data_IF_126259648314
#
_entry.id   IF_126259648314
#
_cell.length_a   1.000
_cell.length_b   1.000
_cell.length_c   1.000
_cell.angle_alpha   90.00
_cell.angle_beta   90.00
_cell.angle_gamma   90.00
#
_symmetry.space_group_name_H-M   'P 1'
#
loop_
_entity.id
_entity.type
_entity.pdbx_description
1 polymer ?
#
# COMPACT_ATOMS: atom_id res chain seq x y z
N UNK A 1 17.42 -6.11 0.80
CA UNK A 1 17.01 -7.41 0.03
C UNK A 1 15.91 -8.16 0.25
N UNK A 2 16.11 -8.65 1.46
CA UNK A 2 14.62 -9.17 2.28
C UNK A 2 12.95 -8.56 2.19
N UNK A 3 13.40 -7.25 2.88
CA UNK A 3 11.69 -6.60 2.90
C UNK A 3 11.15 -6.20 1.18
N UNK A 4 11.82 -6.59 0.09
CA UNK A 4 11.01 -6.09 -1.26
C UNK A 4 10.50 -7.21 -1.64
N UNK A 5 10.36 -8.15 -1.33
CA UNK A 5 9.91 -9.50 -1.60
C UNK A 5 8.69 -9.67 -0.50
N UNK A 6 8.56 -8.81 0.91
CA UNK A 6 7.34 -9.39 1.44
C UNK A 6 5.98 -8.88 0.93
N UNK A 7 5.84 -7.46 -0.29
CA UNK A 7 4.18 -7.10 -0.76
C UNK A 7 4.02 -8.11 -1.30
N UNK A 8 4.93 -8.57 -2.67
CA UNK A 8 4.34 -9.15 -3.73
C UNK A 8 4.07 -10.99 -2.66
N UNK A 9 5.17 -11.36 -1.54
CA UNK A 9 4.68 -12.75 -1.47
C UNK A 9 3.08 -12.68 -0.45
N UNK A 10 2.72 -11.27 0.45
CA UNK A 10 1.62 -11.21 0.81
C UNK A 10 0.58 -11.64 0.21
N UNK A 11 0.66 -11.10 -1.08
CA UNK A 11 -0.73 -11.26 -2.38
C UNK A 11 -0.79 -12.07 -2.90
N UNK A 12 0.94 -12.89 -2.93
CA UNK A 12 0.66 -14.25 -3.57
C UNK A 12 -0.35 -15.34 -2.51
N UNK A 13 -0.05 -15.19 -1.12
CA UNK A 13 -0.70 -15.94 -0.11
C UNK A 13 -2.26 -15.42 0.24
N UNK A 14 -2.32 -14.40 -0.09
CA UNK A 14 -3.70 -13.59 -0.13
C UNK A 14 -4.85 -14.40 -1.04
N UNK A 15 -4.28 -14.23 -2.49
CA UNK A 15 -4.80 -15.16 -3.05
C UNK A 15 -4.92 -16.58 -3.16
N UNK A 16 -3.93 -17.22 -2.55
CA UNK A 16 -4.31 -18.69 -2.00
C UNK A 16 -4.88 -18.52 -1.52
N UNK A 17 -5.01 -18.26 0.14
CA UNK A 17 -5.41 -18.33 1.53
C UNK A 17 -7.21 -17.70 1.13
N UNK A 18 -7.58 -16.28 0.73
CA UNK A 18 -8.27 -15.78 1.25
C UNK A 18 -9.77 -15.95 -0.31
N UNK A 19 -11.25 -16.47 0.35
CA UNK A 19 -11.52 -16.41 -0.72
C UNK A 19 -12.42 -15.50 -1.02
N UNK A 20 -12.98 -15.49 -2.50
CA UNK A 20 -13.55 -14.08 -3.06
C UNK A 20 -14.03 -12.89 -2.37
N UNK A 21 -15.35 -13.94 -1.60
CA UNK A 21 -16.04 -12.89 -1.01
C UNK A 21 -15.03 -12.07 0.35
N UNK A 22 -14.06 -12.52 1.04
CA UNK A 22 -12.80 -12.48 2.14
C UNK A 22 -11.74 -11.68 1.99
N UNK A 23 -11.61 -11.63 0.89
CA UNK A 23 -10.52 -10.89 -0.18
C UNK A 23 -10.40 -9.64 0.60
N UNK A 24 -11.04 -8.53 0.03
CA UNK A 24 -10.92 -7.68 1.06
C UNK A 24 -10.43 -7.24 2.25
N UNK A 25 -11.60 -7.93 3.31
CA UNK A 25 -11.31 -7.80 4.36
C UNK A 25 -10.12 -9.00 4.62
N UNK A 26 -9.48 -9.72 4.27
CA UNK A 26 -8.07 -10.36 4.66
C UNK A 26 -6.83 -9.49 4.24
N UNK A 27 -6.57 -8.67 2.84
CA UNK A 27 -5.87 -7.67 2.57
C UNK A 27 -6.12 -6.89 3.41
N UNK A 28 -6.89 -5.94 3.69
CA UNK A 28 -6.84 -4.83 4.73
C UNK A 28 -6.28 -5.08 5.68
N UNK A 29 -6.56 -6.36 6.56
CA UNK A 29 -6.05 -6.64 8.09
C UNK A 29 -4.72 -6.63 7.95
N UNK A 30 -3.99 -7.38 6.55
CA UNK A 30 -2.77 -7.41 6.51
C UNK A 30 -1.97 -6.00 6.44
N UNK A 31 -2.36 -5.14 5.23
CA UNK A 31 -1.69 -4.40 5.54
C UNK A 31 -2.13 -2.96 6.55
N UNK A 32 -3.14 -3.32 7.17
CA UNK A 32 -3.40 -2.47 8.68
C UNK A 32 -1.57 -2.75 9.90
N UNK A 33 -1.64 -3.85 9.20
CA UNK A 33 -0.35 -4.69 10.05
C UNK A 33 0.51 -3.63 9.75
N UNK A 34 0.77 -3.27 8.81
CA UNK A 34 2.47 -2.33 8.36
C UNK A 34 2.06 -1.09 9.05
N UNK A 35 1.30 -0.63 9.26
CA UNK A 35 1.26 0.78 9.77
C UNK A 35 1.38 0.79 11.42
N UNK A 36 0.51 -0.42 12.14
CA UNK A 36 0.34 -1.05 13.90
C UNK A 36 1.81 -1.29 13.84
N UNK A 37 2.92 -2.07 13.37
CA UNK A 37 4.10 -2.43 13.36
C UNK A 37 4.42 -0.90 13.18
N UNK A 38 4.58 -0.24 12.07
CA UNK A 38 5.09 0.89 12.19
C UNK A 38 5.02 1.60 14.08
N UNK A 39 3.71 1.70 14.40
CA UNK A 39 3.94 2.53 15.33
C UNK A 39 4.29 1.69 16.68
N UNK A 40 4.55 0.74 17.14
CA UNK A 40 4.84 -0.08 17.71
C UNK A 40 6.32 -0.51 17.60
N UNK A 41 6.96 -0.20 16.82
CA UNK A 41 8.38 -0.31 16.34
C UNK A 41 8.96 1.30 16.60
N UNK A 42 8.47 2.45 16.32
CA UNK A 42 8.38 3.79 17.12
C UNK A 42 8.78 4.04 18.26
N UNK A 43 7.59 3.82 19.08
CA UNK A 43 7.40 3.98 20.33
C UNK A 43 8.61 2.40 21.23
N UNK A 44 8.78 1.56 20.92
CA UNK A 44 9.40 0.81 21.69
C UNK A 44 10.98 0.95 21.20
N UNK A 45 11.88 1.80 20.02
CA UNK A 45 12.75 2.02 19.70
C UNK A 45 12.54 3.76 19.90
N UNK A 46 12.01 4.45 20.37
CA UNK A 46 11.79 5.38 21.02
C UNK A 46 11.96 5.28 22.88
N UNK A 47 11.40 4.38 23.35
CA UNK A 47 11.52 4.17 25.00
C UNK A 47 12.90 3.31 24.86
N UNK A 48 13.67 2.46 24.51
CA UNK A 48 14.71 1.70 24.47
C UNK A 48 16.03 2.84 23.98
N UNK A 49 15.68 3.32 22.79
CA UNK A 49 16.96 4.64 23.11
C UNK A 49 16.98 5.66 24.64
N UNK A 50 15.59 6.37 25.00
CA UNK A 50 15.60 7.29 25.98
C UNK A 50 16.53 6.55 27.17
N UNK A 51 16.02 4.84 27.50
CA UNK A 51 16.22 4.46 28.92
C UNK A 51 17.36 3.73 28.38
N UNK A 52 17.79 3.13 27.83
CA UNK A 52 19.31 2.85 27.48
C UNK A 52 19.94 3.11 26.52
N UNK A 53 20.63 3.06 25.31
CA UNK A 53 20.89 3.29 24.29
C UNK A 53 20.45 2.73 22.43
N UNK A 54 21.38 3.57 21.50
CA UNK A 54 20.20 3.60 20.23
C UNK A 54 20.69 2.21 19.70
N UNK A 55 21.51 1.46 20.27
CA UNK A 55 22.09 0.23 20.04
C UNK A 55 20.84 -0.79 20.60
N UNK A 56 20.20 -0.92 21.57
CA UNK A 56 19.40 -1.80 22.19
C UNK A 56 18.37 -1.79 21.26
N UNK A 57 18.09 -0.88 20.51
CA UNK A 57 16.79 -0.55 19.49
C UNK A 57 16.91 -1.79 18.45
N UNK A 58 18.14 -1.83 17.89
CA UNK A 58 18.53 -2.97 16.53
C UNK A 58 18.36 -4.04 17.44
N UNK A 59 19.35 -4.51 18.90
CA UNK A 59 19.00 -5.82 19.85
C UNK A 59 17.47 -6.13 19.54
N UNK A 60 16.64 -5.31 20.17
CA UNK A 60 15.44 -5.37 20.20
C UNK A 60 14.22 -6.21 19.45
N UNK A 61 14.69 -5.56 17.72
CA UNK A 61 14.07 -5.43 16.75
C UNK A 61 14.58 -7.10 15.98
N UNK A 62 15.81 -7.23 16.54
CA UNK A 62 16.32 -8.65 16.16
C UNK A 62 15.81 -9.56 16.76
N UNK A 63 15.92 -9.23 18.00
CA UNK A 63 15.18 -10.49 19.12
C UNK A 63 13.98 -10.77 19.28
N UNK A 64 12.98 -9.95 18.51
CA UNK A 64 11.62 -9.92 18.25
C UNK A 64 11.22 -11.20 16.90
N UNK A 65 12.11 -10.65 15.58
CA UNK A 65 12.19 -10.66 14.39
C UNK A 65 12.26 -12.54 14.66
N UNK A 66 13.67 -12.72 15.25
CA UNK A 66 13.75 -14.83 15.07
C UNK A 66 12.73 -14.97 15.39
N UNK A 67 11.97 -15.31 16.50
CA UNK A 67 11.01 -16.48 17.10
C UNK A 67 9.21 -16.39 15.86
N UNK A 68 9.67 -14.61 15.30
CA UNK A 68 8.54 -14.97 14.71
C UNK A 68 8.98 -15.68 13.54
N UNK A 69 10.28 -15.04 12.71
CA UNK A 69 11.00 -16.08 11.60
C UNK A 69 10.70 -18.18 12.03
N UNK A 70 11.06 -18.35 13.35
CA UNK A 70 10.37 -19.80 13.56
C UNK A 70 9.44 -20.36 13.64
N UNK A 71 8.29 -19.24 14.09
CA UNK A 71 6.85 -19.38 14.30
C UNK A 71 6.29 -19.36 12.70
N UNK A 72 6.91 -18.26 11.82
CA UNK A 72 6.38 -17.89 10.19
C UNK A 72 6.91 -19.91 9.74
N UNK A 73 8.10 -19.80 9.21
CA UNK A 73 8.51 -20.96 8.37
C UNK A 73 7.76 -23.04 9.26
N UNK A 74 7.65 -22.66 10.81
CA UNK A 74 6.26 -23.55 10.62
C UNK A 74 4.99 -23.56 10.53
N UNK A 75 4.09 -22.62 10.95
CA UNK A 75 2.99 -22.33 10.66
C UNK A 75 3.04 -22.56 9.23
N UNK A 76 3.52 -21.41 8.38
CA UNK A 76 3.06 -21.24 7.34
C UNK A 76 3.08 -22.37 6.29
N UNK A 77 1.56 -22.06 4.99
CA UNK A 77 2.17 -23.01 4.28
C UNK A 77 1.61 -22.23 2.94
N UNK A 78 2.26 -23.03 1.58
CA UNK A 78 1.93 -21.94 0.19
C UNK A 78 0.14 -22.35 0.32
N UNK A 79 -0.20 -23.48 0.48
CA UNK A 79 -1.46 -24.32 0.08
C UNK A 79 -2.09 -24.38 0.99
N UNK A 80 -3.50 -24.14 1.01
CA UNK A 80 -4.26 -25.00 1.97
C UNK A 80 -4.75 -26.25 2.43
N UNK A 81 -3.99 -26.89 1.13
CA UNK A 81 -4.17 -28.59 1.00
C UNK A 81 -2.86 -29.28 1.81
N UNK A 82 -1.92 -28.34 1.71
CA UNK A 82 -0.45 -28.82 2.70
C UNK A 82 -0.76 -27.87 3.99
N UNK A 83 -1.76 -27.90 4.41
CA UNK A 83 -1.70 -27.38 5.46
C UNK A 83 -2.07 -28.49 6.63
N UNK A 84 -1.31 -28.81 7.31
CA UNK A 84 -2.18 -29.78 8.30
C UNK A 84 -2.84 -29.74 9.21
N UNK A 85 -2.79 -28.73 10.13
CA UNK A 85 -3.91 -27.83 10.73
C UNK A 85 -4.93 -27.33 10.63
N UNK A 86 -5.79 -27.86 9.65
CA UNK A 86 -6.89 -26.94 9.06
C UNK A 86 -7.68 -27.79 9.32
N UNK A 87 -9.25 -27.76 9.13
CA UNK A 87 -10.00 -28.41 9.65
C UNK A 87 -10.44 -28.79 8.01
N UNK A 88 -11.12 -30.28 7.74
CA UNK A 88 -11.59 -30.80 6.44
C UNK A 88 -12.71 -29.86 5.82
N UNK A 89 -13.61 -29.22 6.66
CA UNK A 89 -14.72 -28.66 6.64
C UNK A 89 -14.16 -26.71 5.79
N UNK A 90 -13.17 -26.73 6.19
CA UNK A 90 -12.78 -25.45 6.01
C UNK A 90 -12.09 -25.34 4.84
N UNK A 91 -10.53 -26.37 4.79
CA UNK A 91 -10.17 -26.65 3.44
C UNK A 91 -11.09 -27.01 2.34
N UNK A 92 -12.06 -27.63 2.33
CA UNK A 92 -13.38 -28.05 1.42
C UNK A 92 -13.52 -26.26 0.78
N UNK A 93 -14.52 -25.67 1.97
CA UNK A 93 -14.78 -24.22 2.31
C UNK A 93 -13.88 -23.46 1.27
N UNK A 94 -12.28 -23.24 1.56
CA UNK A 94 -10.82 -22.64 0.73
C UNK A 94 -11.05 -23.06 -0.15
N UNK A 95 -11.15 -24.24 -0.72
CA UNK A 95 -10.74 -24.50 -2.24
C UNK A 95 -12.21 -25.12 -2.79
N UNK A 96 -12.88 -24.94 -2.27
CA UNK A 96 -13.65 -24.91 -3.34
C UNK A 96 -14.64 -23.04 -3.70
N UNK A 97 -14.11 -22.25 -3.01
CA UNK A 97 -14.30 -20.94 -2.85
C UNK A 97 -13.28 -19.98 -4.13
N UNK A 98 -12.22 -21.28 -3.78
CA UNK A 98 -10.82 -20.46 -4.89
C UNK A 98 -10.82 -21.60 -6.16
N UNK A 99 -11.57 -22.62 -5.88
CA UNK A 99 -11.37 -23.88 -6.71
C UNK A 99 -10.84 -24.09 -8.22
N UNK A 100 -11.60 -22.66 -8.66
CA UNK A 100 -11.18 -22.28 -10.29
C UNK A 100 -9.72 -22.07 -10.73
N UNK A 101 -8.78 -21.68 -9.69
CA UNK A 101 -7.59 -20.75 -9.79
C UNK A 101 -5.96 -21.88 -9.23
N UNK A 102 -6.73 -22.73 -8.10
CA UNK A 102 -5.36 -23.41 -7.78
C UNK A 102 -4.97 -24.74 -8.35
N UNK A 103 -6.58 -25.80 -9.23
CA UNK A 103 -6.13 -27.00 -10.00
C UNK A 103 -5.64 -26.70 -11.20
N UNK A 104 -5.21 -25.16 -11.75
CA UNK A 104 -5.16 -24.26 -12.83
C UNK A 104 -3.35 -23.86 -13.47
N UNK A 105 -3.13 -23.93 -11.62
CA UNK A 105 -1.75 -23.71 -11.58
C UNK A 105 -0.83 -24.60 -11.66
N UNK A 106 -1.08 -25.76 -11.57
CA UNK A 106 -0.21 -27.15 -11.72
C UNK A 106 0.02 -27.87 -12.88
N UNK A 107 -0.68 -27.07 -14.12
CA UNK A 107 -0.49 -27.57 -14.86
C UNK A 107 -0.60 -27.09 -16.25
N UNK A 108 0.21 -25.93 -16.27
CA UNK A 108 0.93 -24.85 -17.37
C UNK A 108 1.09 -23.98 -17.06
N UNK A 109 2.81 -24.16 -17.74
CA UNK A 109 3.61 -22.80 -17.89
C UNK A 109 2.85 -21.49 -18.74
N UNK A 110 2.20 -20.99 -18.82
CA UNK A 110 1.22 -20.33 -19.23
C UNK A 110 1.88 -18.76 -19.17
N UNK A 111 2.49 -18.00 -20.47
CA UNK A 111 2.82 -16.68 -20.40
C UNK A 111 1.86 -16.05 -20.18
N UNK A 112 2.57 -15.27 -19.31
CA UNK A 112 1.80 -13.98 -19.06
C UNK A 112 1.54 -13.20 -20.08
N UNK A 113 0.25 -12.99 -20.02
CA UNK A 113 -0.25 -12.01 -21.08
C UNK A 113 0.37 -10.69 -21.17
N UNK A 114 1.81 -10.12 -20.78
CA UNK A 114 2.37 -9.02 -21.08
C UNK A 114 2.06 -8.14 -21.69
N UNK A 115 1.60 -8.49 -22.93
CA UNK A 115 1.80 -7.38 -24.19
C UNK A 115 0.29 -7.05 -24.11
N UNK A 116 -0.66 -7.48 -23.47
CA UNK A 116 -2.04 -7.08 -22.86
C UNK A 116 -2.00 -6.27 -21.65
N UNK A 117 -1.57 -6.78 -20.85
CA UNK A 117 -1.26 -5.83 -19.48
C UNK A 117 -0.44 -4.39 -19.86
N UNK A 118 0.28 -4.26 -20.54
CA UNK A 118 1.16 -3.29 -20.98
C UNK A 118 0.06 -2.46 -21.99
N UNK A 119 -1.40 -3.03 -22.66
CA UNK A 119 -2.69 -2.34 -23.34
C UNK A 119 -3.66 -2.20 -22.52
N UNK A 120 -3.57 -2.44 -21.37
CA UNK A 120 -4.88 -1.76 -20.42
C UNK A 120 -4.71 -0.73 -20.09
N UNK A 121 -6.02 0.29 -20.10
CA UNK A 121 -6.05 1.32 -19.76
C UNK A 121 -6.03 1.54 -17.89
N UNK A 122 -6.81 0.66 -16.98
CA UNK A 122 -7.03 0.34 -15.82
C UNK A 122 -5.36 0.26 -15.57
N UNK A 123 -4.38 -0.58 -15.68
CA UNK A 123 -3.07 -1.15 -15.78
C UNK A 123 -2.21 0.29 -15.57
N UNK A 124 -2.31 0.87 -16.17
CA UNK A 124 -1.21 2.37 -16.73
C UNK A 124 -2.23 3.17 -15.82
N UNK A 125 -3.33 3.26 -15.09
CA UNK A 125 -4.36 4.39 -14.17
C UNK A 125 -3.40 3.88 -12.83
N UNK A 126 -3.29 2.52 -12.47
CA UNK A 126 -3.00 2.24 -11.23
C UNK A 126 -1.44 2.40 -10.94
N UNK A 127 -0.80 2.35 -12.19
CA UNK A 127 0.81 1.98 -12.09
C UNK A 127 1.05 3.54 -11.71
N UNK A 128 0.37 4.73 -12.53
CA UNK A 128 1.06 6.01 -12.78
C UNK A 128 0.33 6.50 -10.82
N UNK A 129 -0.79 5.93 -10.51
CA UNK A 129 -1.01 6.08 -9.07
C UNK A 129 -0.05 6.03 -8.20
N UNK A 130 0.24 4.31 -8.36
CA UNK A 130 1.17 4.05 -7.52
C UNK A 130 2.41 4.96 -7.42
N UNK A 131 3.27 5.44 -8.53
CA UNK A 131 4.42 6.24 -8.80
C UNK A 131 3.99 7.40 -7.99
N UNK A 132 3.29 8.36 -8.30
CA UNK A 132 2.37 9.59 -7.92
C UNK A 132 3.09 9.47 -6.40
N UNK A 133 1.93 8.33 -6.33
CA UNK A 133 1.39 8.02 -4.43
C UNK A 133 2.47 8.43 -3.56
N UNK A 134 3.64 7.16 -4.22
CA UNK A 134 4.77 6.57 -3.70
C UNK A 134 5.57 7.94 -3.33
N UNK A 135 5.58 8.68 -4.12
CA UNK A 135 6.60 10.13 -4.15
C UNK A 135 5.92 10.56 -3.19
N UNK A 136 4.60 11.24 -2.98
CA UNK A 136 4.15 11.62 -1.92
C UNK A 136 4.34 10.77 -0.42
N UNK A 137 4.05 9.71 -0.75
CA UNK A 137 4.46 9.51 0.66
C UNK A 137 5.90 9.00 1.27
N UNK A 138 6.80 8.82 0.03
CA UNK A 138 8.08 9.22 0.85
C UNK A 138 8.54 10.44 1.17
N UNK A 139 8.42 11.95 0.32
CA UNK A 139 8.15 13.59 0.97
C UNK A 139 7.82 13.00 2.14
N UNK A 140 6.34 12.74 2.68
CA UNK A 140 5.53 12.56 4.23
C UNK A 140 6.36 11.98 4.79
N UNK A 141 6.74 10.73 4.61
CA UNK A 141 7.26 10.44 5.71
C UNK A 141 8.65 10.71 5.97
N UNK A 142 10.21 10.65 4.84
CA UNK A 142 11.31 10.92 5.47
C UNK A 142 11.35 12.78 5.44
N UNK A 143 10.97 13.50 4.70
CA UNK A 143 10.98 14.71 4.39
C UNK A 143 10.62 15.96 4.74
N UNK A 144 9.58 15.46 5.63
CA UNK A 144 8.05 16.47 6.49
C UNK A 144 8.74 16.24 7.83
N UNK A 145 9.46 15.38 8.71
CA UNK A 145 10.35 15.64 9.93
C UNK A 145 11.68 16.66 9.98
N UNK A 146 12.00 16.08 8.56
CA UNK A 146 13.15 17.24 8.22
C UNK A 146 12.86 18.89 8.01
N UNK A 147 11.88 18.93 7.66
CA UNK A 147 11.29 20.13 7.00
C UNK A 147 10.78 20.66 9.00
N UNK A 148 10.31 20.11 9.60
CA UNK A 148 10.18 20.58 10.98
C UNK A 148 11.16 21.14 11.82
N UNK A 149 12.18 20.24 11.42
CA UNK A 149 13.21 20.53 11.85
C UNK A 149 13.95 21.42 11.41
N UNK A 150 14.11 21.83 10.41
CA UNK A 150 14.90 22.67 9.58
C UNK A 150 14.63 24.31 9.58
N UNK A 151 13.47 24.23 9.28
CA UNK A 151 12.54 25.15 9.64
C UNK A 151 11.83 25.69 10.55
N UNK A 152 10.96 24.93 11.44
CA UNK A 152 10.24 24.99 12.28
C UNK A 152 11.01 24.98 13.60
N UNK A 153 12.18 24.74 13.44
CA UNK A 153 13.02 24.10 14.40
C UNK A 153 12.51 23.78 15.70
N UNK A 154 11.46 22.32 15.47
CA UNK A 154 11.16 21.97 16.79
C UNK A 154 11.62 20.43 15.85
N UNK A 155 11.98 19.37 17.11
CA UNK A 155 12.22 17.90 17.05
C UNK A 155 11.29 17.26 17.21
N UNK A 156 10.62 17.10 16.37
CA UNK A 156 9.02 15.54 16.19
C UNK A 156 10.20 14.30 16.94
N UNK A 157 11.33 14.25 16.00
CA UNK A 157 11.72 12.81 16.30
C UNK A 157 12.51 12.37 17.81
N UNK A 158 12.80 13.31 18.51
CA UNK A 158 12.98 13.28 20.17
C UNK A 158 11.72 12.80 20.70
N UNK A 159 10.35 12.97 20.24
CA UNK A 159 8.97 12.28 21.06
C UNK A 159 8.51 11.63 20.27
N UNK A 160 9.04 10.22 20.38
CA UNK A 160 8.29 8.95 20.28
C UNK A 160 6.54 8.91 19.36
N UNK A 161 6.36 9.28 20.90
CA UNK A 161 4.68 9.47 20.78
C UNK A 161 3.78 10.13 19.88
N UNK A 162 4.28 11.49 19.62
CA UNK A 162 4.20 12.72 19.12
C UNK A 162 5.07 11.63 17.32
N UNK A 163 5.47 11.67 17.68
CA UNK A 163 6.07 10.55 15.87
C UNK A 163 5.08 9.38 15.72
N UNK A 164 4.80 8.72 16.67
CA UNK A 164 3.98 7.32 16.28
C UNK A 164 2.26 7.50 16.05
N UNK A 165 1.79 8.92 16.67
CA UNK A 165 0.40 9.46 16.50
C UNK A 165 -0.01 9.29 14.89
N UNK A 166 0.32 9.92 14.05
CA UNK A 166 -0.05 9.87 12.54
C UNK A 166 0.06 8.17 11.94
N UNK A 167 0.80 8.09 12.32
CA UNK A 167 0.67 5.99 11.96
C UNK A 167 -0.08 5.77 12.44
N UNK A 168 -0.89 6.19 13.63
CA UNK A 168 -1.92 5.21 14.45
C UNK A 168 -3.07 5.99 13.85
N UNK A 169 -3.50 6.88 13.25
CA UNK A 169 -4.28 7.29 13.25
C UNK A 169 -4.90 7.30 11.65
N UNK A 170 -3.74 7.13 11.00
CA UNK A 170 -3.58 6.63 9.42
C UNK A 170 -4.24 5.09 9.60
N UNK A 171 -3.47 4.44 10.78
CA UNK A 171 -3.87 2.66 10.67
C UNK A 171 -5.48 2.66 10.96
N UNK A 172 -5.90 3.08 11.95
CA UNK A 172 -7.37 3.34 12.35
C UNK A 172 -8.55 4.35 10.87
N UNK A 173 -7.46 5.31 10.15
CA UNK A 173 -8.83 5.67 9.31
C UNK A 173 -8.48 4.73 8.12
N UNK A 174 -7.67 3.58 7.81
CA UNK A 174 -8.09 2.69 6.44
C UNK A 174 -8.97 1.94 6.77
N UNK A 175 -8.59 1.67 7.91
CA UNK A 175 -9.91 0.11 8.83
C UNK A 175 -11.44 0.66 8.77
N UNK A 176 -11.43 2.33 9.14
CA UNK A 176 -13.06 2.67 9.18
C UNK A 176 -12.98 3.13 7.50
N UNK A 177 -12.17 3.55 6.75
CA UNK A 177 -12.63 3.98 5.32
C UNK A 177 -12.70 2.66 4.54
N UNK A 178 -12.27 1.66 4.71
CA UNK A 178 -12.59 0.10 3.90
C UNK A 178 -13.85 -0.69 4.45
N UNK A 179 -13.94 -0.40 5.41
CA UNK A 179 -15.65 -0.74 6.53
C UNK A 179 -16.91 0.00 5.75
N UNK A 180 -16.29 1.27 5.78
CA UNK A 180 -17.58 2.32 4.94
C UNK A 180 -17.55 2.23 3.74
N UNK A 181 -17.02 2.08 3.17
CA UNK A 181 -16.61 1.43 1.40
C UNK A 181 -17.16 0.06 1.48
N UNK A 182 -16.95 -0.71 1.76
CA UNK A 182 -17.38 -2.72 1.74
C UNK A 182 -19.15 -2.15 2.46
N UNK A 183 -19.17 -1.48 3.17
CA UNK A 183 -20.44 -1.77 3.37
C UNK A 183 -21.94 -0.45 2.72
N UNK A 184 -20.96 0.24 1.78
CA UNK A 184 -21.73 1.06 0.67
C UNK A 184 -21.75 0.22 -0.72
N UNK A 185 -20.49 -0.66 -0.73
CA UNK A 185 -21.03 -1.89 -1.71
C UNK A 185 -21.96 -2.71 -1.89
N UNK A 186 -21.54 -3.52 -0.27
CA UNK A 186 -23.16 -4.35 -0.14
C UNK A 186 -24.25 -3.75 -0.12
N UNK A 187 -24.44 -2.90 0.36
CA UNK A 187 -26.16 -1.81 -0.13
C UNK A 187 -26.15 -1.58 -1.62
N UNK A 188 -25.28 -2.55 -2.48
CA UNK A 188 -25.08 -1.24 -3.37
C UNK A 188 -25.28 -0.45 -4.14
N UNK A 189 -24.94 0.64 -2.94
CA UNK A 189 -25.07 2.31 -3.21
C UNK A 189 -23.89 2.93 -4.34
N UNK A 190 -22.82 2.00 -4.41
CA UNK A 190 -21.79 1.93 -5.15
C UNK A 190 -20.74 0.77 -5.71
N UNK A 191 -20.43 1.36 -6.83
CA UNK A 191 -19.21 0.14 -7.69
C UNK A 191 -17.69 0.01 -6.94
N UNK A 192 -17.41 -1.13 -6.93
CA UNK A 192 -16.29 -0.88 -6.79
C UNK A 192 -15.10 -0.25 -7.18
N UNK A 193 -15.44 0.48 -8.42
CA UNK A 193 -14.47 1.18 -9.39
C UNK A 193 -14.98 2.65 -8.25
N UNK A 194 -15.91 3.17 -8.17
CA UNK A 194 -16.30 4.76 -7.00
C UNK A 194 -15.80 4.12 -6.06
N UNK A 195 -16.04 3.47 -5.23
CA UNK A 195 -14.96 3.37 -3.76
C UNK A 195 -13.72 3.21 -3.74
N UNK A 196 -12.68 2.09 -5.05
CA UNK A 196 -11.78 3.22 -5.22
C UNK A 196 -10.98 4.28 -5.68
N UNK A 197 -11.91 5.00 -6.68
CA UNK A 197 -11.85 6.74 -6.35
C UNK A 197 -12.04 7.46 -5.29
N UNK A 198 -13.01 7.14 -4.44
CA UNK A 198 -13.27 7.77 -3.08
C UNK A 198 -11.64 8.22 -2.54
N UNK A 199 -11.45 6.42 -2.51
CA UNK A 199 -10.46 6.67 -1.24
C UNK A 199 -9.26 7.00 -2.49
N UNK A 200 -8.75 6.91 -3.26
CA UNK A 200 -7.56 7.33 -3.78
C UNK A 200 -7.83 9.10 -4.10
N UNK A 201 -8.70 9.58 -3.79
CA UNK A 201 -9.42 10.90 -3.55
C UNK A 201 -9.02 11.25 -2.31
N UNK A 202 -9.25 10.70 -1.41
CA UNK A 202 -8.63 10.48 0.38
C UNK A 202 -7.38 10.45 0.61
N UNK A 203 -6.60 9.84 -0.48
CA UNK A 203 -5.00 9.66 -0.15
C UNK A 203 -4.24 10.67 -0.71
N UNK A 204 -4.95 11.32 -1.72
CA UNK A 204 -4.26 12.53 -2.83
C UNK A 204 -4.65 13.72 -2.51
N UNK A 205 -5.87 13.65 -2.75
CA UNK A 205 -6.53 15.65 -2.45
C UNK A 205 -5.53 15.90 -1.69
N UNK A 206 -6.47 14.94 0.02
CA UNK A 206 -6.19 15.74 1.14
C UNK A 206 -5.11 15.94 1.56
N UNK A 207 -4.39 14.93 1.70
CA UNK A 207 -2.76 15.24 1.35
C UNK A 207 -2.00 16.71 0.73
N UNK A 208 -2.77 16.96 -0.53
CA UNK A 208 -2.31 17.72 -1.32
C UNK A 208 -2.46 19.40 -0.87
N UNK A 209 -3.93 19.02 0.20
CA UNK A 209 -4.63 20.03 0.25
C UNK A 209 -3.56 21.04 1.75
N UNK A 210 -3.39 19.83 2.37
CA UNK A 210 -2.21 20.18 3.89
C UNK A 210 -1.36 20.41 3.34
N UNK A 211 -0.32 20.13 2.21
CA UNK A 211 1.12 20.49 1.73
C UNK A 211 0.50 21.69 1.50
N UNK A 212 -0.64 22.12 0.45
CA UNK A 212 -0.45 23.34 -0.09
C UNK A 212 -1.24 24.33 1.38
N UNK A 213 -0.98 23.96 2.46
CA UNK A 213 -1.40 25.02 3.63
C UNK A 213 -0.16 25.26 4.14
N UNK A 214 0.52 23.88 4.27
CA UNK A 214 2.33 23.85 4.85
C UNK A 214 2.90 25.05 4.19
N UNK A 215 2.78 25.40 2.56
CA UNK A 215 3.31 26.32 1.62
C UNK A 215 3.40 27.86 2.62
N UNK A 216 2.07 28.22 2.89
CA UNK A 216 1.68 29.72 3.69
C UNK A 216 1.41 29.56 5.08
N UNK A 217 1.74 28.68 5.73
CA UNK A 217 1.19 28.73 7.09
C UNK A 217 2.16 29.52 8.14
N UNK A 218 3.51 30.05 7.99
CA UNK A 218 4.17 31.00 8.20
C UNK A 218 4.82 30.29 9.29
N UNK A 219 5.14 30.99 10.40
CA UNK A 219 5.99 30.18 11.97
C UNK A 219 4.97 29.53 12.71
N UNK A 220 3.86 29.03 12.20
CA UNK A 220 3.25 28.53 13.27
C UNK A 220 3.38 27.00 13.54
N UNK A 221 3.86 26.28 14.20
CA UNK A 221 4.91 25.69 14.61
C UNK A 221 3.53 24.26 14.54
N UNK A 222 2.57 24.76 15.71
CA UNK A 222 1.83 23.61 15.74
C UNK A 222 0.50 23.57 14.52
N UNK A 223 0.36 24.07 13.61
CA UNK A 223 -0.52 24.42 13.22
C UNK A 223 0.38 22.87 12.24
N UNK A 224 1.20 23.71 11.42
CA UNK A 224 2.00 23.02 10.48
C UNK A 224 1.98 21.56 11.00
N UNK A 225 2.39 21.03 12.52
CA UNK A 225 2.03 19.46 12.88
C UNK A 225 0.74 19.06 12.39
N UNK A 226 -0.33 19.81 12.86
CA UNK A 226 -1.16 19.36 12.77
C UNK A 226 -1.86 18.84 11.03
N UNK A 227 -1.37 19.73 9.90
CA UNK A 227 -1.43 19.98 8.57
C UNK A 227 -0.95 18.18 8.70
N UNK A 228 0.78 18.27 8.87
CA UNK A 228 1.20 16.98 9.12
C UNK A 228 0.20 15.72 9.08
N UNK A 229 -0.08 15.74 10.59
CA UNK A 229 -0.63 14.43 10.92
C UNK A 229 -2.12 14.41 10.11
N UNK A 230 -2.81 15.24 9.68
CA UNK A 230 -3.77 14.89 9.10
C UNK A 230 -3.43 14.25 7.29
N UNK A 231 -2.47 14.88 6.99
CA UNK A 231 -1.83 14.39 5.56
C UNK A 231 -1.50 13.12 5.56
N UNK A 232 -0.33 12.61 6.79
CA UNK A 232 -0.09 11.06 7.05
C UNK A 232 -1.43 10.11 7.27
N UNK A 233 -2.68 10.54 8.18
CA UNK A 233 -3.67 9.73 8.58
C UNK A 233 -4.38 9.30 6.87
N UNK A 234 -4.34 10.62 6.21
CA UNK A 234 -5.49 10.32 4.68
C UNK A 234 -4.87 9.69 3.83
N UNK A 235 -3.64 9.73 4.32
CA UNK A 235 -2.37 8.84 2.98
C UNK A 235 -2.76 7.33 3.51
N UNK A 236 -3.46 6.71 4.32
CA UNK A 236 -3.77 5.66 4.81
C UNK A 236 -4.96 5.25 3.87
N UNK A 237 -6.09 6.16 3.09
CA UNK A 237 -6.98 5.55 1.63
C UNK A 237 -5.91 4.94 1.01
N UNK A 238 -4.43 4.68 0.64
CA UNK A 238 -3.97 4.14 -0.70
C UNK A 238 -4.13 2.60 -0.68
N UNK A 239 -4.51 2.35 0.91
CA UNK A 239 -4.59 0.95 0.78
C UNK A 239 -5.40 -0.06 0.62
N UNK A 240 -7.20 0.77 1.17
CA UNK A 240 -8.18 0.65 0.37
C UNK A 240 -8.62 1.31 -0.93
N UNK A 241 -7.41 1.81 -1.48
CA UNK A 241 -7.54 2.50 -3.04
C UNK A 241 -7.14 1.56 -3.85
N UNK A 242 -6.45 2.58 -4.71
CA UNK A 242 -5.24 2.19 -6.14
C UNK A 242 -4.51 0.55 -5.71
N UNK A 243 -3.94 0.22 -4.52
CA UNK A 243 -3.24 -0.71 -3.89
C UNK A 243 -4.08 -1.97 -3.87
N UNK A 244 -5.27 -2.02 -3.63
CA UNK A 244 -5.76 -3.15 -3.82
C UNK A 244 -6.62 -3.21 -4.73
N UNK A 245 -6.83 -2.60 -5.87
CA UNK A 245 -7.11 -2.30 -7.27
C UNK A 245 -6.73 -3.42 -7.58
N UNK A 246 -5.41 -3.50 -8.00
CA UNK A 246 -4.67 -4.63 -8.35
C UNK A 246 -5.14 -6.17 -8.47
N UNK A 247 -5.95 -6.45 -7.37
CA UNK A 247 -6.90 -7.80 -7.02
C UNK A 247 -7.73 -7.86 -7.95
N UNK A 248 -8.41 -6.27 -7.85
CA UNK A 248 -9.63 -6.37 -8.53
C UNK A 248 -10.14 -6.45 -9.83
N UNK A 249 -8.68 -5.76 -10.88
CA UNK A 249 -8.61 -6.03 -12.21
C UNK A 249 -8.08 -7.23 -12.71
N UNK A 250 -7.42 -8.10 -12.06
CA UNK A 250 -6.91 -9.02 -12.39
C UNK A 250 -6.15 -10.28 -11.04
N UNK A 251 -7.39 -10.65 -10.12
CA UNK A 251 -7.01 -11.75 -9.26
C UNK A 251 -5.78 -12.62 -9.91
N UNK A 252 -6.27 -13.55 -10.57
CA UNK A 252 -4.75 -14.08 -11.37
C UNK A 252 -3.70 -13.97 -12.09
N UNK A 253 -3.18 -12.57 -11.44
CA UNK A 253 -2.17 -11.68 -11.96
C UNK A 253 -1.49 -10.74 -11.34
N UNK A 254 -2.50 -10.84 -9.79
CA UNK A 254 -2.04 -10.19 -9.08
C UNK A 254 -1.14 -9.60 -8.22
N UNK A 255 -0.68 -10.47 -7.93
CA UNK A 255 1.11 -10.31 -7.56
C UNK A 255 2.18 -9.86 -8.49
N UNK A 256 2.06 -10.29 -9.87
CA UNK A 256 2.68 -10.12 -10.75
C UNK A 256 2.44 -8.44 -11.27
N UNK A 257 1.52 -8.00 -11.51
CA UNK A 257 0.72 -6.59 -11.59
C UNK A 257 1.78 -5.85 -10.23
N UNK A 258 1.46 -6.04 -8.98
CA UNK A 258 1.88 -5.13 -8.31
C UNK A 258 3.25 -5.30 -8.03
N UNK A 259 3.93 -6.29 -8.33
CA UNK A 259 5.85 -6.35 -8.57
C UNK A 259 6.11 -5.49 -9.22
N UNK A 260 5.31 -5.47 -10.81
CA UNK A 260 5.50 -4.42 -11.43
C UNK A 260 5.33 -2.99 -11.62
N UNK A 261 4.26 -2.93 -10.78
CA UNK A 261 3.61 -1.10 -10.37
C UNK A 261 4.88 -0.85 -9.32
N UNK A 262 5.13 -1.82 -8.52
CA UNK A 262 6.27 -1.89 -6.89
C UNK A 262 7.70 -1.54 -7.52
N UNK A 263 7.78 -1.74 -8.44
CA UNK A 263 8.85 -1.52 -9.12
C UNK A 263 9.21 -0.01 -9.57
N UNK A 264 8.56 0.46 -10.36
CA UNK A 264 8.35 1.69 -10.84
C UNK A 264 8.38 2.93 -9.22
N UNK A 265 7.26 2.12 -8.70
CA UNK A 265 6.89 3.21 -7.49
C UNK A 265 7.83 3.06 -6.25
N UNK A 266 9.30 2.30 -6.12
CA UNK A 266 9.76 2.43 -5.67
C UNK A 266 11.32 3.51 -5.94
N UNK A 267 11.00 3.94 -7.24
CA UNK A 267 12.04 4.77 -7.90
C UNK A 267 12.02 6.40 -7.07
N UNK A 268 10.45 6.69 -6.93
CA UNK A 268 10.62 8.10 -5.64
C UNK A 268 11.83 8.00 -4.50
N UNK A 269 11.56 6.44 -4.03
CA UNK A 269 12.06 6.27 -2.43
C UNK A 269 13.52 7.10 -2.56
N UNK A 270 14.47 6.93 -4.22
CA UNK A 270 15.70 6.95 -4.42
C UNK A 270 15.73 8.68 -4.91
N UNK A 271 14.76 8.87 -5.58
CA UNK A 271 14.71 10.42 -6.32
C UNK A 271 14.15 11.01 -5.18
N UNK A 272 13.38 11.48 -4.11
CA UNK A 272 12.70 12.64 -3.28
C UNK A 272 13.99 12.98 -2.54
N UNK A 273 14.72 12.07 -1.84
CA UNK A 273 15.81 12.52 -0.91
C UNK A 273 16.69 13.31 -1.68
N UNK A 274 17.40 12.86 -2.97
CA UNK A 274 18.55 13.54 -3.65
C UNK A 274 17.56 14.91 -4.38
N UNK A 275 16.57 15.04 -4.17
CA UNK A 275 15.51 15.75 -4.94
C UNK A 275 15.71 17.08 -4.15
N UNK A 276 15.36 16.66 -2.58
CA UNK A 276 15.21 17.34 -1.47
C UNK A 276 16.51 17.68 -1.13
N UNK A 277 17.42 17.14 -1.07
CA UNK A 277 18.86 17.62 -0.71
C UNK A 277 19.40 18.69 -1.20
N UNK A 278 19.50 18.70 -3.29
CA UNK A 278 19.86 19.67 -3.48
C UNK A 278 18.90 20.67 -3.94
N UNK A 279 17.91 20.86 -3.76
CA UNK A 279 17.11 22.00 -3.05
C UNK A 279 17.36 22.97 -2.30
N UNK A 280 17.56 22.03 -0.81
CA UNK A 280 17.72 22.54 -0.01
C UNK A 280 18.84 22.94 0.70
N UNK A 281 20.32 22.35 0.17
CA UNK A 281 21.90 21.93 0.61
C UNK A 281 22.17 23.58 0.69
N UNK A 282 22.29 24.28 0.22
CA UNK A 282 22.80 25.83 0.30
C UNK A 282 21.53 26.41 1.02
N UNK A 283 20.64 27.00 0.82
CA UNK A 283 19.76 27.29 1.83
C UNK A 283 18.10 26.59 1.97
N UNK A 284 18.20 25.93 3.27
CA UNK A 284 16.77 25.42 3.69
C UNK A 284 15.73 26.31 4.26
N UNK A 285 15.71 27.69 2.73
CA UNK A 285 14.58 28.44 3.29
C UNK A 285 12.88 28.18 2.93
N UNK A 286 12.16 28.55 3.45
CA UNK A 286 10.46 28.64 2.97
C UNK A 286 10.66 28.24 1.36
N UNK A 287 11.23 28.96 0.93
CA UNK A 287 11.54 29.18 -1.23
C UNK A 287 11.40 27.60 -1.31
N UNK A 288 12.58 27.18 -1.25
CA UNK A 288 13.07 25.95 -1.46
C UNK A 288 11.54 25.28 -0.74
N UNK A 289 11.28 24.98 0.30
CA UNK A 289 10.57 24.10 0.83
C UNK A 289 8.99 24.07 -0.06
N UNK A 290 8.48 25.62 -0.48
CA UNK A 290 7.71 25.41 -1.25
C UNK A 290 7.53 25.10 -2.69
N UNK A 291 8.57 25.31 -3.31
CA UNK A 291 9.17 24.28 -4.22
C UNK A 291 8.39 22.42 -4.19
N UNK A 292 9.19 22.39 -3.16
CA UNK A 292 8.93 20.93 -3.16
C UNK A 292 7.62 20.37 -2.98
N UNK A 293 7.13 21.23 -2.43
CA UNK A 293 5.59 20.99 -1.87
C UNK A 293 4.69 21.32 -2.78
N UNK A 294 4.92 22.13 -3.79
CA UNK A 294 4.24 22.64 -5.26
C UNK A 294 4.40 21.40 -6.31
N UNK A 295 5.37 20.73 -5.78
CA UNK A 295 5.59 19.47 -7.13
C UNK A 295 5.34 18.52 -6.53
N UNK A 296 4.84 17.72 -5.05
CA UNK A 296 4.68 16.81 -4.57
C UNK A 296 2.68 17.06 -5.15
N UNK A 297 2.19 18.65 -4.36
CA UNK A 297 1.00 18.76 -4.86
C UNK A 297 0.48 18.35 -6.57
N UNK A 298 1.41 18.63 -6.76
CA UNK A 298 0.91 18.42 -8.72
C UNK A 298 0.95 16.59 -8.96
N UNK A 299 1.83 16.20 -8.34
CA UNK A 299 1.39 14.71 -8.64
C UNK A 299 0.64 14.09 -7.70
N UNK A 300 0.54 14.37 -6.84
CA UNK A 300 -0.91 14.33 -6.07
C UNK A 300 -2.50 14.67 -7.18
N UNK A 301 -2.39 15.67 -7.67
CA UNK A 301 -3.56 16.38 -8.74
C UNK A 301 -3.46 15.39 -9.79
N UNK A 302 -1.96 15.12 -10.14
CA UNK A 302 -1.92 13.80 -11.15
C UNK A 302 -2.31 12.91 -11.25
N UNK A 303 -2.39 12.07 -10.26
CA UNK A 303 -2.23 10.61 -9.47
C UNK A 303 -4.21 10.69 -9.25
N UNK A 304 -4.97 11.65 -9.10
CA UNK A 304 -6.16 11.63 -8.97
C UNK A 304 -6.95 12.16 -10.33
N UNK A 305 -6.35 12.82 -11.27
CA UNK A 305 -7.00 12.61 -12.15
C UNK A 305 -6.60 11.42 -13.39
N UNK A 306 -5.49 10.87 -13.17
CA UNK A 306 -5.27 9.90 -14.75
C UNK A 306 -6.13 8.69 -13.86
N UNK A 307 -5.94 8.06 -12.34
CA UNK A 307 -6.98 6.92 -11.53
C UNK A 307 -8.08 7.49 -12.09
N UNK A 308 -9.01 8.72 -11.66
CA UNK A 308 -10.20 8.78 -12.14
C UNK A 308 -10.84 8.47 -13.45
N UNK A 309 -9.55 9.14 -14.01
CA UNK A 309 -10.29 8.65 -15.76
C UNK A 309 -10.37 7.18 -15.90
N UNK A 310 -8.76 6.42 -15.85
CA UNK A 310 -8.64 5.37 -16.53
C UNK A 310 -8.61 3.77 -15.42
N UNK A 311 -8.92 4.25 -13.95
CA UNK A 311 -8.85 3.42 -13.00
C UNK A 311 -10.38 2.55 -12.84
N UNK A 312 -10.69 1.54 -12.71
CA UNK A 312 -11.53 0.38 -13.35
C UNK A 312 -11.35 -0.56 -11.98
N UNK A 313 -12.52 -1.25 -11.67
CA UNK A 313 -12.52 -1.98 -10.39
C UNK A 313 -13.29 -2.85 -10.79
N UNK A 314 -13.33 -3.52 -12.48
CA UNK A 314 -14.00 -4.51 -12.98
C UNK A 314 -12.36 -5.15 -13.92
N UNK A 315 -12.87 -6.45 -13.14
CA UNK A 315 -12.28 -8.34 -13.71
C UNK A 315 -11.86 -7.54 -15.70
N UNK A 316 -10.66 -7.24 -15.67
CA UNK A 316 -10.08 -6.84 -17.10
C UNK A 316 -10.11 -9.01 -17.73
N UNK A 317 -10.11 -8.26 -19.23
CA UNK A 317 -10.91 -9.24 -20.42
C UNK A 317 -9.49 -10.72 -20.14
N UNK A 318 -8.15 -10.49 -19.86
CA UNK A 318 -6.81 -10.61 -20.01
C UNK A 318 -6.55 -11.46 -18.99
N UNK A 319 -7.50 -11.19 -18.03
CA UNK A 319 -7.39 -12.00 -16.36
C UNK A 319 -7.97 -13.41 -16.88
N UNK A 320 -8.82 -13.56 -17.55
CA UNK A 320 -9.54 -15.08 -17.76
C UNK A 320 -8.27 -15.92 -19.49
N UNK A 321 -8.28 -16.91 -18.57
CA UNK A 321 -7.18 -17.65 -19.34
C UNK A 321 -8.59 -17.82 -21.09
N UNK A 322 -7.59 -17.76 -22.23
CA UNK A 322 -7.63 -18.65 -23.09
C UNK A 322 -7.95 -19.85 -23.29
N UNK A 323 -9.39 -20.06 -22.86
CA UNK A 323 -10.02 -22.21 -23.10
C UNK A 323 -8.88 -22.03 -24.74
N UNK A 324 -8.23 -22.83 -24.79
CA UNK A 324 -8.01 -23.62 -25.82
C UNK A 324 -9.16 -24.12 -26.63
N UNK A 325 -9.97 -23.45 -27.19
CA UNK A 325 -10.65 -24.00 -28.52
C UNK A 325 -10.67 -25.04 -29.03
N UNK A 326 -9.80 -26.35 -28.64
CA UNK A 326 -9.34 -27.26 -29.20
C UNK A 326 -9.83 -28.57 -28.11
N UNK A 327 -10.48 -28.32 -26.76
CA UNK A 327 -10.68 -29.20 -26.26
C UNK A 327 -12.41 -28.74 -26.39
N UNK A 328 -13.23 -28.19 -27.39
CA UNK A 328 -14.88 -27.98 -27.11
C UNK A 328 -14.82 -29.04 -28.77
N UNK A 329 -14.16 -28.96 -29.78
CA UNK A 329 -13.65 -30.12 -30.73
C UNK A 329 -14.17 -31.77 -30.55
N UNK A 330 -13.25 -31.96 -29.10
CA UNK A 330 -13.52 -33.20 -29.14
C UNK A 330 -14.46 -33.68 -28.23
N UNK A 331 -15.57 -33.17 -27.62
CA UNK A 331 -16.82 -33.79 -27.03
C UNK A 331 -17.74 -33.55 -28.15
N UNK A 332 -17.77 -33.25 -29.36
CA UNK A 332 -18.72 -33.24 -30.31
C UNK A 332 -18.57 -34.36 -31.84
N UNK A 333 -18.47 -35.37 -31.14
CA UNK A 333 -18.15 -36.60 -32.12
C UNK A 333 -18.30 -37.90 -31.58
#
# INVERSE_FOLDING_TARGET
IGGGVTFPGMHVLLSNWAPKTERSVHSSIVYAGTSLGTVASILATGYLTEHYSWETAFYWTGFVCLPWCFLWVWLVQDHPQSQKLISEKERDFITNSIGNQLKNKESSHQEIPLKSIFKSKPFYGILIAHICNNWGWYMILIELPLYVKQVLKFRIQDNSILTAIPYLTLWLFSMVLSKCLDSLKAKGVISTTIARKIATFCCSVVPAFCLFGLCYIGCSRYIAIVLMFIAVTFSGGMFCGFLSNHIDIAPNYAGTLVSITNTFATIPGILVPVFVENLTHKDPTIGSWRIIFWITIILYIAEFIVFTIFGSGEEQSWNKKQQNSDEIETQSF
#
